data_IF_563095587151
#
_entry.id   IF_563095587151
#
_cell.length_a   1.000
_cell.length_b   1.000
_cell.length_c   1.000
_cell.angle_alpha   90.00
_cell.angle_beta   90.00
_cell.angle_gamma   90.00
#
_symmetry.space_group_name_H-M   'P 1'
#
loop_
_entity.id
_entity.type
_entity.pdbx_description
1 polymer ?
#
# COMPACT_ATOMS: atom_id res chain seq x y z
N UNK A 1 -0.50 11.88 14.29
CA UNK A 1 0.83 11.23 14.60
C UNK A 1 1.04 9.84 13.79
N UNK A 2 2.03 9.61 12.84
CA UNK A 2 2.40 9.03 12.00
C UNK A 2 2.83 7.47 12.89
N UNK A 3 2.28 6.46 12.59
CA UNK A 3 2.41 5.05 13.71
C UNK A 3 3.09 4.01 12.62
N UNK A 4 4.49 4.19 12.29
CA UNK A 4 5.04 3.55 11.38
C UNK A 4 5.36 2.48 11.77
N UNK A 5 5.12 0.75 11.43
CA UNK A 5 5.90 -0.15 11.74
C UNK A 5 7.09 -0.07 10.96
N UNK A 6 7.06 0.35 9.39
CA UNK A 6 8.58 0.41 9.10
C UNK A 6 9.49 1.05 9.04
N UNK A 7 9.90 1.68 10.47
CA UNK A 7 11.08 2.47 10.17
C UNK A 7 11.27 2.85 11.56
N UNK A 8 10.91 2.20 12.47
CA UNK A 8 10.55 2.11 14.31
C UNK A 8 11.14 3.93 14.56
N UNK A 9 10.30 4.78 14.58
CA UNK A 9 10.64 5.55 15.50
C UNK A 9 10.95 5.78 17.30
N UNK A 10 10.36 4.64 17.49
CA UNK A 10 10.68 4.09 18.30
C UNK A 10 11.03 2.18 18.63
N UNK A 11 11.58 2.18 19.75
CA UNK A 11 11.89 0.84 19.85
C UNK A 11 11.21 -0.25 20.25
N UNK A 12 10.84 -1.35 19.52
CA UNK A 12 9.85 -2.56 20.13
C UNK A 12 8.53 -2.22 19.51
N UNK A 13 8.38 -1.38 18.44
CA UNK A 13 7.17 -1.19 17.86
C UNK A 13 6.96 -2.42 16.78
N UNK A 14 6.08 -2.55 16.37
CA UNK A 14 5.53 -3.71 15.30
C UNK A 14 3.92 -3.79 14.92
N UNK A 15 3.47 -4.76 14.32
CA UNK A 15 1.97 -5.18 14.11
C UNK A 15 2.01 -6.35 14.66
N UNK A 16 0.92 -7.05 15.78
CA UNK A 16 0.97 -8.50 15.87
C UNK A 16 0.16 -9.33 14.73
N UNK A 17 -0.66 -8.83 14.09
CA UNK A 17 -1.13 -9.37 12.64
C UNK A 17 -1.55 -8.27 11.59
N UNK A 18 -1.36 -8.26 10.13
CA UNK A 18 -2.32 -7.52 9.44
C UNK A 18 -3.27 -8.03 8.97
N UNK A 19 -4.41 -7.87 8.64
CA UNK A 19 -5.31 -8.05 8.04
C UNK A 19 -5.77 -7.05 6.63
N UNK A 20 -5.49 -7.37 5.44
CA UNK A 20 -6.04 -7.25 4.17
C UNK A 20 -6.98 -7.12 3.92
N UNK A 21 -7.81 -5.69 3.31
CA UNK A 21 -9.14 -5.43 2.69
C UNK A 21 -9.18 -5.28 1.53
N UNK A 22 -10.05 -6.22 1.01
CA UNK A 22 -10.11 -6.49 -0.93
C UNK A 22 -10.71 -5.20 -1.43
N UNK A 23 -10.32 -3.87 -1.46
CA UNK A 23 -10.95 -2.40 -1.94
C UNK A 23 -11.90 -3.01 -3.22
N UNK A 24 -11.25 -3.92 -4.25
CA UNK A 24 -11.89 -3.91 -5.65
C UNK A 24 -12.64 -4.90 -5.67
N UNK A 25 -12.32 -6.30 -4.33
CA UNK A 25 -13.67 -6.91 -4.71
C UNK A 25 -15.05 -6.34 -4.09
N UNK A 26 -15.00 -5.32 -3.27
CA UNK A 26 -15.87 -4.61 -2.72
C UNK A 26 -17.13 -3.51 -3.86
N UNK A 27 -15.77 -2.84 -4.75
CA UNK A 27 -16.34 -2.34 -5.55
C UNK A 27 -16.76 -3.54 -7.03
N UNK A 28 -16.72 -4.71 -6.93
CA UNK A 28 -17.60 -4.87 -7.79
C UNK A 28 -18.90 -5.91 -7.09
N UNK A 29 -18.64 -6.07 -5.85
CA UNK A 29 -19.92 -6.53 -5.10
C UNK A 29 -20.72 -5.29 -5.37
N UNK A 30 -20.38 -4.46 -5.35
CA UNK A 30 -21.59 -3.40 -5.12
C UNK A 30 -21.56 -2.57 -6.11
N UNK A 31 -23.01 -1.31 -6.60
CA UNK A 31 -23.39 -0.47 -7.49
C UNK A 31 -22.97 1.03 -7.45
N UNK A 32 -23.82 1.43 -5.82
CA UNK A 32 -23.13 2.64 -5.51
C UNK A 32 -22.06 2.91 -4.44
N UNK A 33 -21.69 4.48 -4.37
CA UNK A 33 -20.68 4.51 -3.11
C UNK A 33 -21.20 4.30 -2.02
N UNK A 34 -22.47 4.78 -1.75
CA UNK A 34 -23.60 4.36 -0.64
C UNK A 34 -23.23 2.53 0.02
N UNK A 35 -23.73 1.65 -1.15
CA UNK A 35 -23.26 0.55 -0.81
C UNK A 35 -22.31 -0.04 -0.49
N UNK A 36 -20.84 0.60 -1.38
CA UNK A 36 -19.75 0.56 -0.83
C UNK A 36 -19.61 0.62 0.45
N UNK A 37 -19.77 1.50 0.37
CA UNK A 37 -19.07 2.45 2.34
C UNK A 37 -19.93 1.77 3.48
N UNK A 38 -21.05 0.82 3.11
CA UNK A 38 -21.65 0.13 4.40
C UNK A 38 -20.99 -1.52 3.81
N UNK A 39 -20.89 -1.78 2.64
CA UNK A 39 -19.36 -2.87 2.90
C UNK A 39 -18.80 -3.06 3.40
N UNK A 40 -17.75 -1.95 3.11
CA UNK A 40 -16.78 -1.67 3.56
C UNK A 40 -16.54 -1.19 5.12
N UNK A 41 -17.80 -1.06 5.71
CA UNK A 41 -17.90 -0.69 7.12
C UNK A 41 -18.03 -2.02 7.26
N UNK A 42 -18.48 -2.98 6.99
CA UNK A 42 -18.81 -4.53 8.08
C UNK A 42 -17.69 -5.08 7.18
N UNK A 43 -17.12 -5.11 6.36
CA UNK A 43 -15.63 -6.03 5.54
C UNK A 43 -14.72 -5.54 6.81
N UNK A 44 -14.77 -4.17 6.87
CA UNK A 44 -13.43 -3.74 8.28
C UNK A 44 -14.10 -4.52 9.57
N UNK A 45 -14.69 -4.22 9.89
CA UNK A 45 -15.24 -4.33 11.47
C UNK A 45 -15.19 -6.14 11.47
N UNK A 46 -15.31 -7.04 10.47
CA UNK A 46 -15.18 -8.37 10.64
C UNK A 46 -13.44 -8.63 10.17
N UNK A 47 -12.85 -7.70 9.62
CA UNK A 47 -11.41 -7.57 9.72
C UNK A 47 -10.69 -7.42 11.29
N UNK A 48 -11.27 -6.72 11.99
CA UNK A 48 -11.20 -6.08 13.51
C UNK A 48 -11.08 -7.20 14.23
N UNK A 49 -12.87 -7.99 14.34
CA UNK A 49 -12.74 -8.89 15.31
C UNK A 49 -11.92 -10.23 14.98
N UNK A 50 -11.32 -10.61 13.41
CA UNK A 50 -10.11 -11.18 13.74
C UNK A 50 -8.69 -11.44 13.69
N UNK A 51 -8.16 -9.86 13.81
CA UNK A 51 -7.00 -9.21 14.07
C UNK A 51 -7.36 -9.33 15.92
N UNK A 52 -8.28 -8.73 16.63
CA UNK A 52 -8.65 -8.86 18.14
C UNK A 52 -8.31 -10.35 18.54
N UNK A 53 -9.39 -11.35 17.69
CA UNK A 53 -9.29 -13.02 18.28
C UNK A 53 -7.79 -13.45 17.87
N UNK A 54 -6.70 -13.07 17.72
CA UNK A 54 -5.37 -13.75 16.76
C UNK A 54 -4.58 -12.71 17.86
N UNK A 55 -4.58 -11.48 18.35
CA UNK A 55 -4.53 -10.89 19.41
C UNK A 55 -4.13 -11.44 20.90
N UNK A 56 -5.86 -12.11 21.09
CA UNK A 56 -5.99 -12.75 22.67
C UNK A 56 -5.18 -14.44 22.33
N UNK A 57 -5.06 -14.78 21.25
CA UNK A 57 -4.23 -16.28 21.18
C UNK A 57 -2.39 -15.85 20.97
N UNK A 58 -2.22 -14.97 20.65
CA UNK A 58 -0.78 -14.61 21.14
C UNK A 58 -0.59 -13.99 22.10
N UNK A 59 -1.39 -13.28 23.34
CA UNK A 59 -1.25 -12.78 24.59
C UNK A 59 -0.92 -13.77 25.40
N UNK A 60 -2.05 -14.53 25.41
CA UNK A 60 -2.31 -16.28 26.03
C UNK A 60 -0.98 -16.76 26.19
N UNK A 61 -0.16 -16.83 24.70
CA UNK A 61 1.30 -17.75 24.54
C UNK A 61 2.09 -17.08 25.20
N UNK A 62 1.58 -15.49 25.18
CA UNK A 62 2.98 -14.43 25.99
C UNK A 62 3.08 -14.86 27.24
N UNK A 63 1.54 -14.74 27.89
CA UNK A 63 1.64 -15.65 29.12
C UNK A 63 1.94 -16.26 29.66
N UNK A 64 1.77 -17.51 29.22
CA UNK A 64 2.69 -18.84 29.42
C UNK A 64 4.10 -19.32 28.99
N UNK A 65 5.12 -17.87 28.29
CA UNK A 65 6.33 -18.08 28.14
C UNK A 65 6.72 -18.62 26.92
N UNK A 66 5.81 -18.95 26.28
CA UNK A 66 6.15 -19.64 25.31
C UNK A 66 7.00 -19.38 23.66
N UNK A 67 6.76 -18.09 24.02
CA UNK A 67 7.48 -16.88 22.80
C UNK A 67 8.61 -16.49 22.81
N UNK A 68 9.79 -16.85 23.09
CA UNK A 68 10.99 -16.13 23.88
C UNK A 68 10.82 -14.72 23.09
N UNK A 69 10.97 -14.70 21.92
CA UNK A 69 11.30 -13.15 21.80
C UNK A 69 10.86 -12.08 22.80
N UNK A 70 9.46 -12.45 23.63
CA UNK A 70 8.77 -11.50 24.26
C UNK A 70 9.09 -12.17 25.73
N UNK A 71 9.41 -13.07 26.18
CA UNK A 71 10.20 -13.51 27.20
C UNK A 71 11.42 -13.31 27.87
N UNK A 72 12.24 -12.62 26.87
CA UNK A 72 13.56 -12.08 26.36
C UNK A 72 13.49 -10.79 26.70
N UNK A 73 12.03 -10.09 26.33
CA UNK A 73 11.86 -8.26 26.55
C UNK A 73 12.52 -7.70 25.26
N UNK A 74 12.45 -8.69 24.11
CA UNK A 74 13.08 -8.02 22.64
C UNK A 74 11.70 -7.71 22.12
N UNK A 75 10.71 -7.69 22.45
CA UNK A 75 9.61 -7.69 21.89
C UNK A 75 8.75 -6.91 23.04
N UNK A 76 7.69 -5.75 23.14
CA UNK A 76 6.97 -5.81 23.92
C UNK A 76 5.67 -5.82 23.46
N UNK A 77 4.54 -6.55 24.18
CA UNK A 77 3.26 -7.17 23.57
C UNK A 77 2.33 -5.62 23.58
N UNK A 78 2.65 -5.06 24.89
CA UNK A 78 1.81 -3.84 24.77
C UNK A 78 1.86 -2.55 23.32
N UNK A 79 3.34 -2.55 22.76
CA UNK A 79 3.57 -1.93 21.84
C UNK A 79 3.37 -2.06 20.78
N UNK A 80 2.69 -3.19 20.42
CA UNK A 80 2.50 -3.56 19.17
C UNK A 80 0.96 -3.16 18.59
N UNK A 81 0.45 -3.13 17.64
CA UNK A 81 -0.50 -2.57 16.71
C UNK A 81 -1.31 -3.96 16.58
N UNK A 82 -2.72 -3.66 15.86
CA UNK A 82 -3.68 -4.19 15.12
C UNK A 82 -3.32 -3.86 13.91
N UNK A 83 -3.05 -4.12 12.45
CA UNK A 83 -3.03 -3.33 11.16
C UNK A 83 -3.62 -3.60 10.34
N UNK A 84 -4.88 -3.06 10.18
CA UNK A 84 -5.58 -3.09 8.82
C UNK A 84 -4.93 -2.56 7.77
N UNK A 85 -4.76 -3.90 6.42
CA UNK A 85 -4.15 -3.77 5.06
C UNK A 85 -5.04 -3.27 4.36
N UNK A 86 -4.92 -2.63 3.62
CA UNK A 86 -5.74 -2.41 2.00
C UNK A 86 -5.09 -2.52 0.72
N UNK A 87 -5.62 -3.20 -0.40
CA UNK A 87 -4.86 -3.22 -1.48
C UNK A 87 -6.36 -3.10 -2.60
N UNK A 88 -6.35 -2.42 -3.94
CA UNK A 88 -7.01 -2.16 -5.26
C UNK A 88 -7.52 -0.89 -5.03
N UNK A 89 -7.11 -0.36 -4.65
CA UNK A 89 -7.50 1.43 -4.63
C UNK A 89 -7.88 1.95 -6.00
N UNK A 90 -7.24 1.46 -6.77
CA UNK A 90 -7.26 2.44 -8.10
C UNK A 90 -8.16 1.13 -8.90
N UNK A 91 -7.92 0.31 -8.88
CA UNK A 91 -9.04 -0.58 -9.11
C UNK A 91 -10.53 -0.62 -9.23
N UNK A 92 -10.79 -0.20 -7.73
CA UNK A 92 -11.97 0.60 -7.10
C UNK A 92 -12.64 2.03 -7.86
N UNK A 93 -11.76 3.10 -7.91
CA UNK A 93 -12.05 3.77 -8.71
C UNK A 93 -12.34 3.75 -10.37
N UNK A 94 -11.57 3.40 -10.83
CA UNK A 94 -11.88 2.42 -12.45
C UNK A 94 -12.98 1.67 -12.45
N UNK A 95 -13.55 0.85 -11.54
CA UNK A 95 -15.04 0.41 -11.22
C UNK A 95 -16.12 1.59 -11.52
N UNK A 96 -15.79 2.49 -10.67
CA UNK A 96 -16.95 3.56 -10.41
C UNK A 96 -16.71 4.85 -11.38
N UNK A 97 -15.63 4.29 -12.25
CA UNK A 97 -15.06 5.06 -13.94
C UNK A 97 -14.55 6.94 -13.14
N UNK A 98 -14.23 6.58 -11.92
CA UNK A 98 -13.30 8.24 -11.75
C UNK A 98 -11.78 8.45 -12.01
N UNK A 99 -11.52 6.82 -12.70
CA UNK A 99 -10.21 7.08 -13.46
C UNK A 99 -10.40 7.53 -14.99
N UNK A 100 -9.51 8.37 -15.31
CA UNK A 100 -9.56 9.05 -16.89
C UNK A 100 -8.06 9.03 -17.27
N UNK A 101 -7.75 9.31 -18.63
CA UNK A 101 -6.46 9.01 -19.37
C UNK A 101 -6.58 10.63 -20.04
N UNK A 102 -5.95 11.26 -19.98
CA UNK A 102 -5.14 12.37 -20.89
C UNK A 102 -4.76 12.37 -22.37
N UNK A 103 -4.80 13.64 -23.14
CA UNK A 103 -4.28 13.70 -24.82
C UNK A 103 -3.00 12.95 -25.24
N UNK A 104 -2.37 12.59 -23.80
CA UNK A 104 -0.61 11.89 -23.77
C UNK A 104 -1.08 10.57 -23.36
N UNK A 105 -2.49 9.53 -22.84
CA UNK A 105 -2.08 8.49 -22.87
C UNK A 105 -1.61 8.50 -21.12
N UNK A 106 -1.65 9.64 -20.35
CA UNK A 106 -1.64 9.71 -18.71
C UNK A 106 -3.15 9.40 -18.03
N UNK A 107 -2.85 8.06 -17.27
CA UNK A 107 -4.10 8.38 -16.34
C UNK A 107 -3.80 9.67 -14.95
N UNK A 108 -4.55 9.95 -14.94
CA UNK A 108 -5.24 10.60 -13.73
C UNK A 108 -6.68 10.34 -12.16
N UNK A 109 -6.58 10.78 -11.38
CA UNK A 109 -7.79 10.88 -10.62
C UNK A 109 -8.78 12.07 -11.01
N UNK A 110 -9.82 11.67 -11.33
CA UNK A 110 -10.88 12.99 -11.31
C UNK A 110 -11.11 13.30 -9.72
N UNK A 111 -11.65 14.47 -9.47
CA UNK A 111 -12.18 15.35 -8.25
C UNK A 111 -12.87 14.03 -7.32
N UNK A 112 -13.61 13.33 -8.16
CA UNK A 112 -14.58 12.57 -7.09
C UNK A 112 -13.73 11.40 -7.20
N UNK A 113 -12.92 10.70 -7.81
CA UNK A 113 -11.76 10.13 -7.16
C UNK A 113 -11.02 10.19 -6.00
N UNK A 114 -10.75 11.56 -5.73
CA UNK A 114 -10.06 11.59 -4.78
C UNK A 114 -11.08 12.02 -3.37
N UNK A 115 -12.20 12.38 -3.81
CA UNK A 115 -13.49 12.90 -2.95
C UNK A 115 -13.93 11.48 -2.04
N UNK A 116 -14.31 10.35 -3.28
CA UNK A 116 -14.38 9.16 -2.82
C UNK A 116 -13.35 8.46 -1.86
N UNK A 117 -12.11 8.35 -2.48
CA UNK A 117 -10.56 8.12 -1.82
C UNK A 117 -10.97 8.38 -0.26
N UNK A 118 -10.79 9.73 0.05
CA UNK A 118 -11.02 9.73 1.10
C UNK A 118 -11.81 9.48 2.26
N UNK A 119 -13.64 9.13 1.25
CA UNK A 119 -15.00 8.52 2.35
C UNK A 119 -13.96 6.99 2.68
N UNK A 120 -13.65 6.79 1.86
CA UNK A 120 -13.15 4.99 2.11
C UNK A 120 -12.17 4.98 3.31
N UNK A 121 -11.22 5.87 2.98
CA UNK A 121 -9.93 5.93 5.02
C UNK A 121 -10.99 6.49 6.19
N UNK A 122 -11.63 7.51 5.60
CA UNK A 122 -11.72 7.35 6.78
C UNK A 122 -12.87 6.81 7.56
N UNK A 123 -13.66 5.81 6.60
CA UNK A 123 -14.86 5.04 6.83
C UNK A 123 -13.90 3.74 7.49
N UNK A 124 -13.01 3.29 6.95
CA UNK A 124 -11.94 2.45 7.84
C UNK A 124 -11.62 3.12 9.08
N UNK A 125 -11.18 4.20 8.81
CA UNK A 125 -10.63 5.07 10.38
C UNK A 125 -11.53 5.12 11.26
N UNK A 126 -12.37 6.02 11.08
CA UNK A 126 -14.06 5.46 12.43
C UNK A 126 -14.36 4.24 12.46
N UNK A 127 -14.33 3.17 12.09
CA UNK A 127 -14.66 1.65 12.17
C UNK A 127 -13.78 1.49 13.14
N UNK A 128 -12.19 1.66 13.06
CA UNK A 128 -11.31 0.68 13.70
C UNK A 128 -11.26 2.27 15.41
N UNK A 129 -11.44 3.29 15.09
CA UNK A 129 -11.70 3.97 16.16
C UNK A 129 -13.20 3.70 16.77
N UNK A 130 -14.23 3.40 16.67
CA UNK A 130 -15.32 2.99 17.16
C UNK A 130 -15.12 1.60 17.53
N UNK A 131 -14.24 0.53 17.26
CA UNK A 131 -13.91 -0.66 17.83
C UNK A 131 -13.64 -0.28 19.04
N UNK A 132 -11.92 0.19 19.13
CA UNK A 132 -11.81 0.59 20.35
C UNK A 132 -12.38 1.03 21.62
N UNK A 133 -13.04 1.94 21.18
CA UNK A 133 -13.86 2.53 21.88
C UNK A 133 -15.00 1.47 22.62
N UNK A 134 -15.89 1.10 21.87
CA UNK A 134 -16.36 0.11 21.87
C UNK A 134 -16.34 -1.42 22.83
N UNK A 135 -14.78 -1.67 22.36
CA UNK A 135 -13.88 -3.13 23.56
C UNK A 135 -13.23 -2.56 24.34
N UNK A 136 -12.91 -1.10 24.38
CA UNK A 136 -12.04 -0.85 25.66
C UNK A 136 -10.38 -1.13 25.29
N UNK A 137 -10.21 -1.22 24.02
CA UNK A 137 -8.70 -1.93 23.94
C UNK A 137 -7.49 -1.03 24.35
N UNK A 138 -6.48 -2.00 24.97
CA UNK A 138 -5.84 -1.55 25.47
C UNK A 138 -4.67 -1.39 24.76
N UNK A 139 -4.91 -1.65 23.12
CA UNK A 139 -3.90 -1.34 22.41
C UNK A 139 -4.81 -0.44 20.91
N UNK A 140 -3.41 -0.05 20.24
CA UNK A 140 -3.65 0.53 19.36
C UNK A 140 -4.24 -0.23 17.95
N UNK A 141 -5.09 0.66 16.93
CA UNK A 141 -5.41 0.06 15.58
C UNK A 141 -4.68 0.80 14.69
N UNK A 142 -4.26 0.41 13.74
CA UNK A 142 -3.41 1.28 12.46
C UNK A 142 -4.34 0.75 10.90
N UNK A 143 -4.31 2.18 9.74
CA UNK A 143 -4.71 1.48 8.88
C UNK A 143 -3.37 1.65 7.84
N UNK A 144 -2.71 0.70 6.87
CA UNK A 144 -1.26 0.54 6.43
C UNK A 144 -1.40 0.57 4.77
N UNK A 145 -0.95 1.36 4.01
CA UNK A 145 -1.00 0.60 2.67
C UNK A 145 -0.22 -0.35 2.72
N UNK A 146 -0.16 -1.88 2.33
CA UNK A 146 0.35 -3.42 2.61
C UNK A 146 1.33 -3.48 1.11
N UNK A 147 2.13 -4.07 1.02
CA UNK A 147 2.77 -4.39 -0.47
C UNK A 147 2.28 -5.66 -0.69
N UNK A 148 1.47 -6.03 -0.27
CA UNK A 148 0.57 -7.35 -0.76
C UNK A 148 0.79 -8.48 -1.82
N UNK A 149 2.19 -8.33 -2.46
CA UNK A 149 2.97 -9.20 -3.45
C UNK A 149 1.79 -10.52 -4.00
N UNK A 150 2.26 -11.62 -3.13
CA UNK A 150 1.65 -12.67 -3.48
C UNK A 150 0.15 -13.15 -3.41
N UNK A 151 -0.44 -12.12 -2.36
CA UNK A 151 -2.01 -11.89 -2.10
C UNK A 151 -2.66 -11.38 -2.73
N UNK A 152 -2.12 -10.35 -3.28
CA UNK A 152 -2.39 -8.99 -4.81
C UNK A 152 -2.76 -10.32 -5.92
N UNK A 153 -2.24 -10.55 -6.28
CA UNK A 153 -2.37 -11.44 -7.70
C UNK A 153 -3.21 -12.54 -6.70
N UNK A 154 -3.42 -13.45 -6.24
CA UNK A 154 -4.17 -14.26 -5.81
C UNK A 154 -5.39 -14.01 -5.93
N UNK A 155 -5.69 -12.86 -4.90
CA UNK A 155 -6.99 -11.78 -4.65
C UNK A 155 -7.66 -11.53 -6.10
N UNK A 156 -6.62 -10.93 -7.07
CA UNK A 156 -7.15 -10.68 -8.36
C UNK A 156 -7.57 -11.89 -8.72
N UNK A 157 -6.69 -13.13 -8.69
CA UNK A 157 -6.73 -14.29 -10.31
C UNK A 157 -8.34 -14.96 -9.27
N UNK A 158 -8.85 -14.39 -8.02
CA UNK A 158 -10.02 -15.14 -7.84
C UNK A 158 -11.12 -13.82 -8.19
N UNK A 159 -10.89 -12.70 -8.15
CA UNK A 159 -12.56 -11.97 -8.60
C UNK A 159 -11.83 -12.17 -10.27
N UNK A 160 -11.21 -12.12 -10.92
CA UNK A 160 -11.32 -12.27 -12.47
C UNK A 160 -12.16 -13.35 -12.37
N UNK A 161 -12.13 -15.08 -11.86
CA UNK A 161 -12.57 -16.30 -11.86
C UNK A 161 -14.31 -15.68 -11.24
N UNK A 162 -14.75 -14.89 -10.45
CA UNK A 162 -16.30 -14.67 -10.12
C UNK A 162 -16.35 -13.18 -10.64
N UNK A 163 -15.61 -12.64 -11.44
CA UNK A 163 -16.21 -11.84 -12.58
C UNK A 163 -15.46 -11.18 -13.98
N UNK A 164 -15.37 -12.31 -14.61
CA UNK A 164 -14.39 -12.17 -15.92
C UNK A 164 -14.85 -11.18 -16.73
N UNK A 165 -15.82 -10.37 -16.69
CA UNK A 165 -16.38 -9.12 -17.09
C UNK A 165 -15.67 -7.72 -17.26
N UNK A 166 -15.27 -7.88 -15.88
CA UNK A 166 -15.07 -6.34 -15.41
C UNK A 166 -13.96 -6.07 -16.00
N UNK A 167 -14.16 -4.77 -16.09
CA UNK A 167 -12.82 -3.65 -16.72
C UNK A 167 -12.30 -2.90 -15.90
N UNK A 168 -11.62 -3.75 -14.87
CA UNK A 168 -10.85 -3.23 -13.88
C UNK A 168 -9.03 -3.83 -13.70
N UNK A 169 -9.24 -4.66 -14.79
CA UNK A 169 -7.90 -5.57 -14.64
C UNK A 169 -7.00 -5.50 -15.69
N UNK A 170 -6.27 -4.17 -15.54
CA UNK A 170 -5.03 -3.91 -16.08
C UNK A 170 -4.12 -4.07 -16.27
N UNK A 171 -3.28 -4.89 -14.81
CA UNK A 171 -2.43 -5.49 -14.36
C UNK A 171 -2.58 -7.01 -14.17
N UNK A 172 -1.28 -7.52 -13.91
CA UNK A 172 -1.65 -8.92 -13.76
C UNK A 172 -2.04 -9.04 -12.29
N UNK A 173 -2.13 -8.00 -10.97
CA UNK A 173 -1.88 -7.91 -9.88
C UNK A 173 -2.84 -6.32 -9.54
N UNK A 174 -3.14 -7.09 -7.87
CA UNK A 174 -4.00 -5.56 -7.83
C UNK A 174 -2.85 -4.53 -7.06
N UNK A 175 -3.07 -3.23 -7.47
CA UNK A 175 -2.27 -2.49 -6.90
C UNK A 175 -2.31 -2.47 -5.58
N UNK A 176 -1.13 -2.23 -5.19
CA UNK A 176 -0.80 -1.62 -3.76
C UNK A 176 -0.68 0.25 -3.57
N UNK A 177 -0.01 0.34 -4.48
CA UNK A 177 0.44 2.01 -4.91
C UNK A 177 -1.28 2.46 -4.99
N UNK A 178 -1.53 4.14 -4.68
CA UNK A 178 -2.92 4.50 -5.14
C UNK A 178 -2.81 4.73 -6.27
N UNK A 179 -1.82 4.96 -7.06
CA UNK A 179 -1.90 4.45 -8.49
C UNK A 179 -0.94 3.45 -8.74
N UNK A 180 -0.80 2.11 -9.39
CA UNK A 180 -0.24 1.17 -9.28
C UNK A 180 1.00 1.66 -10.28
N UNK A 181 2.44 1.22 -10.25
CA UNK A 181 3.30 1.69 -10.43
C UNK A 181 3.39 1.46 -12.41
N UNK A 182 2.78 0.19 -12.57
CA UNK A 182 2.74 -0.18 -14.04
C UNK A 182 1.69 0.38 -14.83
N UNK A 183 0.85 1.14 -14.28
CA UNK A 183 0.14 2.43 -14.94
C UNK A 183 0.64 3.58 -15.46
N UNK A 184 0.38 4.19 -16.25
CA UNK A 184 1.21 5.13 -16.91
C UNK A 184 0.46 6.52 -16.57
N UNK A 185 0.78 7.30 -15.87
CA UNK A 185 0.87 8.31 -15.42
C UNK A 185 2.11 9.46 -15.05
N UNK A 186 1.73 10.44 -14.68
CA UNK A 186 2.82 11.78 -14.84
C UNK A 186 3.32 11.42 -13.61
N UNK A 187 4.51 12.18 -12.66
CA UNK A 187 5.36 11.47 -11.57
C UNK A 187 4.40 12.50 -10.58
N UNK A 188 4.00 13.81 -11.09
CA UNK A 188 2.82 14.94 -10.57
C UNK A 188 1.68 14.49 -9.71
N UNK A 189 0.88 13.93 -10.71
CA UNK A 189 -0.17 13.14 -10.65
C UNK A 189 0.06 12.14 -9.09
N UNK A 190 1.12 11.27 -9.32
CA UNK A 190 1.25 10.42 -8.62
C UNK A 190 1.56 10.88 -7.05
N UNK A 191 2.27 11.67 -6.91
CA UNK A 191 2.99 12.73 -5.44
C UNK A 191 1.45 13.56 -5.26
N UNK A 192 0.27 14.05 -6.42
CA UNK A 192 -0.33 14.65 -5.63
C UNK A 192 -1.66 13.70 -5.06
N UNK A 193 -1.75 12.79 -5.89
CA UNK A 193 -2.47 11.79 -4.81
C UNK A 193 -1.98 10.84 -3.63
N UNK A 194 -0.61 10.75 -3.78
CA UNK A 194 -0.28 9.83 -2.54
C UNK A 194 -0.08 10.93 -1.27
N UNK A 195 0.07 12.32 -1.60
CA UNK A 195 -0.03 13.87 -0.70
C UNK A 195 -1.24 13.73 0.21
N UNK A 196 -2.35 13.36 -1.05
CA UNK A 196 -3.84 14.01 -0.50
C UNK A 196 -4.11 12.47 0.04
N UNK A 197 -3.79 11.35 0.16
CA UNK A 197 -4.35 9.82 0.52
C UNK A 197 -3.18 9.73 1.76
N UNK A 198 -1.78 9.74 2.21
CA UNK A 198 -1.07 9.79 3.27
C UNK A 198 -1.49 9.84 4.63
N UNK A 199 -2.19 11.03 4.65
CA UNK A 199 -2.24 11.28 5.86
C UNK A 199 -3.23 10.41 6.57
N UNK A 200 -4.24 9.32 5.91
CA UNK A 200 -5.04 8.34 6.64
C UNK A 200 -4.84 7.31 6.64
N UNK A 201 -3.29 7.05 5.99
CA UNK A 201 -2.60 5.97 6.63
C UNK A 201 -1.52 5.85 7.40
N UNK A 202 -2.52 5.84 9.04
CA UNK A 202 -1.48 5.88 10.15
C UNK A 202 -0.92 4.86 10.46
N UNK A 203 -0.56 4.18 9.68
CA UNK A 203 0.01 2.65 9.94
C UNK A 203 1.88 3.15 8.75
N UNK A 204 1.42 3.53 7.72
CA UNK A 204 1.75 3.74 6.89
C UNK A 204 1.65 3.68 5.62
N UNK A 205 2.37 4.75 4.33
CA UNK A 205 2.50 4.39 3.05
C UNK A 205 3.50 4.39 2.31
N UNK A 206 3.90 4.05 1.23
CA UNK A 206 5.32 4.87 0.87
C UNK A 206 4.72 4.84 -0.69
N UNK A 207 5.53 6.20 -1.19
CA UNK A 207 5.15 6.27 -2.39
C UNK A 207 6.84 5.78 -3.27
N UNK A 208 6.61 5.39 -4.35
CA UNK A 208 7.23 4.61 -4.99
C UNK A 208 7.85 5.12 -6.58
N UNK A 209 8.93 6.20 -6.72
CA UNK A 209 8.57 6.76 -8.23
C UNK A 209 9.69 6.37 -8.92
N UNK A 210 9.32 5.20 -9.73
CA UNK A 210 10.20 4.55 -10.60
C UNK A 210 10.40 5.79 -11.79
N UNK A 211 11.88 6.32 -11.81
CA UNK A 211 12.65 6.93 -12.94
C UNK A 211 13.91 6.23 -13.81
N UNK A 212 13.44 6.58 -15.00
CA UNK A 212 14.72 6.10 -15.70
C UNK A 212 15.80 5.28 -15.48
N UNK A 213 16.50 6.56 -14.96
CA UNK A 213 18.03 6.67 -14.51
C UNK A 213 18.07 7.33 -13.50
N UNK A 214 19.48 7.02 -12.83
CA UNK A 214 19.86 7.75 -12.10
C UNK A 214 19.92 8.76 -11.80
N UNK A 215 19.82 10.26 -10.91
CA UNK A 215 20.04 11.16 -11.10
C UNK A 215 21.39 11.54 -11.45
N UNK A 216 21.64 12.43 -12.52
CA UNK A 216 22.79 12.90 -12.56
C UNK A 216 23.65 14.03 -12.20
N UNK A 217 22.82 14.76 -11.40
CA UNK A 217 23.69 15.56 -10.60
C UNK A 217 22.85 15.23 -8.58
N UNK A 218 23.49 16.15 -7.82
CA UNK A 218 23.01 16.16 -6.64
C UNK A 218 21.82 17.29 -6.52
N UNK A 219 21.83 18.54 -7.27
CA UNK A 219 20.80 19.72 -7.32
C UNK A 219 19.53 18.71 -7.70
N UNK A 220 19.64 18.14 -8.62
CA UNK A 220 18.11 17.33 -9.53
C UNK A 220 17.46 16.47 -8.54
N UNK A 221 18.73 15.98 -7.85
CA UNK A 221 17.67 14.57 -7.09
C UNK A 221 17.19 15.43 -5.39
N UNK A 222 18.18 16.72 -4.90
CA UNK A 222 17.28 17.34 -4.02
C UNK A 222 16.28 18.31 -4.14
N UNK A 223 16.18 18.62 -5.67
CA UNK A 223 15.19 19.50 -5.94
C UNK A 223 13.89 18.81 -5.87
N UNK A 224 13.99 17.39 -6.26
CA UNK A 224 12.92 16.19 -6.68
C UNK A 224 12.74 15.94 -5.55
N UNK A 225 13.35 15.60 -4.73
CA UNK A 225 13.45 15.42 -2.67
C UNK A 225 12.15 16.42 -2.31
N UNK A 226 12.62 17.90 -2.07
CA UNK A 226 11.90 18.74 -1.47
C UNK A 226 10.63 18.91 -2.53
N UNK A 227 10.49 18.70 -3.60
CA UNK A 227 8.99 18.58 -4.19
C UNK A 227 8.28 17.82 -3.97
N UNK A 228 8.30 16.76 -3.94
CA UNK A 228 7.94 15.32 -3.30
C UNK A 228 7.18 15.81 -1.59
N UNK A 229 8.72 16.02 -0.88
CA UNK A 229 8.26 16.34 1.06
C UNK A 229 7.21 17.64 1.00
N UNK A 230 7.57 19.11 0.44
CA UNK A 230 6.75 19.86 0.23
C UNK A 230 5.12 19.93 -0.45
N UNK A 231 5.05 18.89 -1.19
CA UNK A 231 3.88 18.36 -1.22
C UNK A 231 3.29 17.58 -0.55
N UNK A 232 3.81 17.07 0.61
CA UNK A 232 2.93 16.43 1.68
C UNK A 232 3.02 15.18 1.92
N UNK A 233 3.89 14.22 1.25
CA UNK A 233 3.71 13.07 0.26
C UNK A 233 4.76 12.89 2.10
N UNK A 234 4.79 11.92 3.18
CA UNK A 234 5.57 11.51 4.41
C UNK A 234 6.25 10.08 4.14
N UNK A 235 6.01 9.36 3.23
CA UNK A 235 7.65 8.19 3.11
C UNK A 235 7.54 8.33 1.50
N UNK A 236 8.50 8.43 0.80
CA UNK A 236 8.46 8.03 -0.66
C UNK A 236 10.21 7.44 -0.83
N UNK A 237 10.38 6.24 -2.08
CA UNK A 237 11.79 6.00 -2.63
C UNK A 237 11.30 6.25 -4.36
N UNK A 238 13.05 6.73 -4.47
CA UNK A 238 13.32 6.41 -6.03
C UNK A 238 13.42 5.38 -6.29
N UNK A 239 12.99 4.54 -7.51
CA UNK A 239 13.43 3.38 -8.08
C UNK A 239 14.04 3.41 -9.21
N UNK A 240 15.44 2.97 -9.30
CA UNK A 240 15.67 3.12 -10.82
C UNK A 240 15.58 1.38 -11.66
N UNK A 241 15.69 1.50 -13.00
CA UNK A 241 15.73 0.48 -14.11
C UNK A 241 16.70 -0.30 -13.41
N UNK A 242 16.96 -1.78 -13.18
CA UNK A 242 18.58 -2.29 -12.70
C UNK A 242 18.10 -3.01 -14.39
N UNK A 243 19.90 -2.71 -15.13
CA UNK A 243 19.79 -3.72 -16.05
C UNK A 243 20.84 -5.34 -15.87
N UNK A 244 20.59 -6.21 -16.30
CA UNK A 244 21.12 -7.78 -16.56
C UNK A 244 22.15 -8.11 -17.57
N UNK A 245 23.36 -8.27 -17.92
CA UNK A 245 23.74 -9.23 -18.95
C UNK A 245 23.66 -10.40 -18.65
N UNK A 246 23.85 -11.12 -20.11
CA UNK A 246 23.83 -12.66 -20.05
C UNK A 246 24.05 -13.09 -19.25
N UNK A 247 25.18 -12.92 -18.18
CA UNK A 247 25.98 -13.35 -17.40
C UNK A 247 25.70 -13.23 -15.78
N UNK A 248 24.03 -12.06 -15.70
CA UNK A 248 23.50 -12.24 -14.84
C UNK A 248 24.57 -10.94 -13.81
N UNK A 249 25.04 -10.62 -14.53
CA UNK A 249 26.02 -8.74 -13.43
C UNK A 249 24.63 -7.80 -14.06
N UNK A 250 24.47 -7.41 -12.68
CA UNK A 250 23.59 -6.58 -12.39
C UNK A 250 24.09 -5.26 -12.80
N UNK A 251 24.01 -3.97 -12.85
CA UNK A 251 24.46 -2.60 -13.23
C UNK A 251 23.47 -1.90 -13.72
N UNK A 252 24.06 -0.36 -13.80
CA UNK A 252 23.29 0.71 -14.67
C UNK A 252 24.00 1.11 -16.09
N UNK A 253 23.11 1.33 -16.76
CA UNK A 253 23.42 1.92 -18.44
C UNK A 253 23.73 0.55 -19.55
N UNK A 254 24.21 0.90 -20.17
CA UNK A 254 23.79 -0.09 -21.92
C UNK A 254 24.83 -1.13 -22.14
N UNK A 255 25.92 -0.99 -21.15
CA UNK A 255 27.28 -1.86 -21.68
C UNK A 255 27.52 -2.32 -19.94
N UNK A 256 27.65 -3.89 -19.63
CA UNK A 256 27.79 -4.51 -18.86
C UNK A 256 29.63 -4.09 -18.14
N UNK A 257 29.77 -3.28 -16.88
CA UNK A 257 31.38 -2.99 -16.69
C UNK A 257 32.05 -4.41 -16.46
N UNK A 258 31.66 -5.34 -15.79
CA UNK A 258 32.48 -6.30 -15.70
C UNK A 258 33.04 -7.07 -16.89
N UNK A 259 31.82 -7.39 -17.70
CA UNK A 259 32.24 -8.24 -18.87
C UNK A 259 31.73 -7.91 -20.31
N UNK A 260 31.34 -6.41 -20.66
CA UNK A 260 31.35 -5.93 -21.82
C UNK A 260 30.42 -6.04 -22.55
N UNK A 261 29.40 -7.11 -22.28
CA UNK A 261 28.60 -7.46 -22.83
C UNK A 261 27.07 -6.67 -22.69
N UNK A 262 25.99 -6.39 -23.64
CA UNK A 262 24.99 -5.32 -23.74
C UNK A 262 23.76 -5.84 -21.94
N UNK A 263 22.86 -5.15 -22.30
CA UNK A 263 21.77 -5.26 -21.62
C UNK A 263 21.32 -6.28 -21.94
N UNK A 264 20.40 -7.25 -21.34
CA UNK A 264 20.03 -8.54 -22.18
C UNK A 264 18.20 -8.39 -21.43
N UNK A 265 18.34 -8.01 -20.13
CA UNK A 265 16.71 -7.81 -19.30
C UNK A 265 17.32 -6.60 -18.07
N UNK A 266 16.30 -6.22 -18.08
CA UNK A 266 15.75 -5.12 -17.29
C UNK A 266 14.73 -5.12 -16.26
N UNK A 267 15.02 -4.88 -15.19
CA UNK A 267 14.36 -5.27 -13.76
C UNK A 267 13.88 -3.65 -13.58
N UNK A 268 12.48 -3.31 -12.92
CA UNK A 268 11.56 -2.60 -12.36
C UNK A 268 10.87 -3.09 -11.24
N UNK A 269 10.84 -2.12 -9.94
CA UNK A 269 9.67 -2.51 -9.36
C UNK A 269 8.10 -2.46 -9.52
N UNK A 270 7.70 -3.19 -9.30
CA UNK A 270 5.95 -3.28 -10.09
C UNK A 270 4.95 -3.52 -8.78
N UNK A 271 5.60 -3.58 -7.36
CA UNK A 271 4.91 -3.23 -6.26
C UNK A 271 5.55 -2.62 -5.50
N UNK A 272 5.03 -2.14 -4.20
CA UNK A 272 5.53 -0.99 -3.11
C UNK A 272 5.64 -1.73 -1.72
#
# INVERSE_FOLDING_TARGET
MYFNSIGGTALKVGSVKVNTVNLARIALDTKTEDEYLSELEERTYICLCALDAVRHIIGRNVDKGILPNFTHGMIDFGHLYNTIGFLGIYETMKKFKYVKVDEFGNTYYTEKASAFGQKIFQTMRRVADEFIKTYECDYQINTEQIPGESAAAKLMQKDKFFYPRARIYDLPLYGNQFIPLGIKTSLHERVRIAAEFDGYCNGGSILHANIDAPFDSFDKAWKMVNYIADSGVTYFAFNTKIQACKHNHAFYGKICPVCGEPVETEYTRIVG
#
